data_IF_885718689899
#
_entry.id   IF_885718689899
#
_cell.length_a   1.000
_cell.length_b   1.000
_cell.length_c   1.000
_cell.angle_alpha   90.00
_cell.angle_beta   90.00
_cell.angle_gamma   90.00
#
_symmetry.space_group_name_H-M   'P 1'
#
loop_
_entity.id
_entity.type
_entity.pdbx_description
1 polymer ?
#
# COMPACT_ATOMS: atom_id res chain seq x y z
N UNK A 1 4.37 34.24 -32.92
CA UNK A 1 2.58 34.21 -32.68
C UNK A 1 2.24 33.24 -33.60
N UNK A 2 2.12 32.05 -33.12
CA UNK A 2 1.34 31.72 -32.40
C UNK A 2 0.99 30.00 -32.01
N UNK A 3 1.28 29.63 -30.74
CA UNK A 3 0.73 27.72 -30.10
C UNK A 3 1.50 27.80 -29.36
N UNK A 4 1.49 28.63 -27.81
CA UNK A 4 1.35 27.86 -26.92
C UNK A 4 0.42 27.24 -26.52
N UNK A 5 0.23 25.82 -26.92
CA UNK A 5 -1.32 25.23 -26.37
C UNK A 5 -0.96 24.87 -25.27
N UNK A 6 -1.61 25.98 -24.38
CA UNK A 6 -2.02 25.97 -22.90
C UNK A 6 -2.38 24.23 -22.33
N UNK A 7 -1.22 23.89 -21.54
CA UNK A 7 -1.16 23.00 -20.84
C UNK A 7 -2.40 22.82 -19.80
N UNK A 8 -3.22 22.47 -19.86
CA UNK A 8 -4.46 22.84 -18.62
C UNK A 8 -3.55 22.09 -17.66
N UNK A 9 -3.49 22.90 -16.92
CA UNK A 9 -3.40 22.50 -15.27
C UNK A 9 -4.58 21.65 -14.50
N UNK A 10 -4.42 20.33 -15.08
CA UNK A 10 -5.59 19.47 -14.17
C UNK A 10 -5.20 19.42 -12.90
N UNK A 11 -6.08 20.19 -11.90
CA UNK A 11 -5.34 19.68 -10.56
C UNK A 11 -6.30 18.53 -10.23
N UNK A 12 -5.49 17.53 -9.93
CA UNK A 12 -5.54 16.26 -10.02
C UNK A 12 -6.36 16.03 -8.33
N UNK A 13 -7.15 16.03 -8.08
CA UNK A 13 -8.16 16.19 -6.96
C UNK A 13 -7.46 14.42 -6.35
N UNK A 14 -7.07 14.42 -5.06
CA UNK A 14 -6.26 13.35 -4.54
C UNK A 14 -7.57 12.31 -4.37
N UNK A 15 -8.38 12.56 -4.94
CA UNK A 15 -9.59 11.46 -5.29
C UNK A 15 -9.16 10.33 -6.63
N UNK A 16 -8.46 11.43 -7.49
CA UNK A 16 -8.18 10.83 -9.36
C UNK A 16 -6.60 10.44 -8.99
N UNK A 17 -5.99 10.83 -8.00
CA UNK A 17 -5.08 10.25 -7.62
C UNK A 17 -5.03 8.52 -7.13
N UNK A 18 -5.59 8.77 -5.93
CA UNK A 18 -6.03 7.52 -5.43
C UNK A 18 -7.12 6.66 -6.79
N UNK A 19 -7.34 6.71 -7.62
CA UNK A 19 -8.12 6.07 -8.69
C UNK A 19 -6.73 5.75 -9.76
N UNK A 20 -5.92 6.10 -9.63
CA UNK A 20 -4.54 5.87 -10.69
C UNK A 20 -4.64 4.30 -10.84
N UNK A 21 -4.31 3.52 -9.48
CA UNK A 21 -3.84 2.46 -9.08
C UNK A 21 -5.14 1.13 -9.50
N UNK A 22 -6.41 1.65 -9.41
CA UNK A 22 -7.46 1.49 -9.64
C UNK A 22 -7.69 0.99 -10.82
N UNK A 23 -7.42 1.94 -11.70
CA UNK A 23 -7.31 1.53 -13.47
C UNK A 23 -6.36 1.21 -13.69
N UNK A 24 -5.57 0.54 -13.14
CA UNK A 24 -4.69 -0.38 -13.58
C UNK A 24 -4.48 -1.62 -13.28
N UNK A 25 -4.76 -1.47 -12.07
CA UNK A 25 -4.84 -2.95 -10.65
C UNK A 25 -5.91 -2.93 -9.99
N UNK A 26 -7.24 -3.17 -10.33
CA UNK A 26 -8.79 -3.05 -9.43
C UNK A 26 -8.50 -3.94 -8.22
N UNK A 27 -8.26 -4.86 -8.62
CA UNK A 27 -7.93 -6.69 -8.10
C UNK A 27 -6.96 -6.38 -6.83
N UNK A 28 -6.15 -6.26 -7.24
CA UNK A 28 -4.96 -5.47 -6.10
C UNK A 28 -4.97 -4.61 -4.95
N UNK A 29 -5.33 -3.56 -5.44
CA UNK A 29 -6.08 -2.41 -4.88
C UNK A 29 -6.75 -2.54 -4.15
N UNK A 30 -7.91 -3.31 -4.27
CA UNK A 30 -9.13 -3.38 -3.17
C UNK A 30 -9.14 -4.00 -2.13
N UNK A 31 -7.83 -5.53 -2.53
CA UNK A 31 -7.23 -6.30 -1.73
C UNK A 31 -6.63 -5.43 -0.73
N UNK A 32 -5.71 -4.60 -0.79
CA UNK A 32 -5.09 -3.51 -0.01
C UNK A 32 -5.88 -2.99 1.13
N UNK A 33 -6.51 -2.41 0.27
CA UNK A 33 -7.23 -1.13 1.11
C UNK A 33 -8.14 -2.14 2.18
N UNK A 34 -8.96 -2.97 1.82
CA UNK A 34 -9.73 -3.88 2.65
C UNK A 34 -8.58 -4.69 3.90
N UNK A 35 -7.31 -5.15 3.55
CA UNK A 35 -6.29 -5.46 4.16
C UNK A 35 -5.54 -3.89 5.41
N UNK A 36 -5.17 -2.88 4.72
CA UNK A 36 -4.83 -1.63 5.56
C UNK A 36 -5.97 -1.52 6.87
N UNK A 37 -7.58 -1.54 5.76
CA UNK A 37 -8.61 -1.44 7.19
C UNK A 37 -8.52 -2.15 8.00
N UNK A 38 -8.67 -3.68 7.95
CA UNK A 38 -8.73 -4.59 8.65
C UNK A 38 -7.30 -4.95 9.57
N UNK A 39 -6.19 -4.05 9.22
CA UNK A 39 -4.62 -4.26 10.16
C UNK A 39 -5.04 -3.33 11.17
N UNK A 40 -5.38 -1.94 10.35
CA UNK A 40 -5.94 -0.92 11.67
C UNK A 40 -6.95 -1.26 12.61
N UNK A 41 -7.78 -2.33 12.54
CA UNK A 41 -8.94 -2.78 13.57
C UNK A 41 -7.64 -4.01 14.69
N UNK A 42 -6.48 -4.51 13.93
CA UNK A 42 -6.10 -5.71 14.78
C UNK A 42 -5.37 -5.08 15.89
N UNK A 43 -4.88 -4.13 15.99
CA UNK A 43 -4.21 -3.66 17.48
C UNK A 43 -5.20 -3.27 19.04
N UNK A 44 -6.65 -2.87 18.53
CA UNK A 44 -7.85 -2.88 19.16
C UNK A 44 -8.09 -4.28 19.53
N UNK A 45 -8.42 -5.26 18.29
CA UNK A 45 -8.43 -6.83 19.09
C UNK A 45 -7.18 -7.08 19.96
N UNK A 46 -6.46 -7.08 19.70
CA UNK A 46 -5.10 -7.43 20.55
C UNK A 46 -5.08 -7.02 21.77
N UNK A 47 -5.44 -5.63 21.94
CA UNK A 47 -5.42 -4.82 23.48
C UNK A 47 -6.86 -5.92 23.89
N UNK A 48 -7.79 -6.15 23.64
CA UNK A 48 -8.25 -6.80 24.40
C UNK A 48 -7.72 -8.31 24.59
N UNK A 49 -7.75 -9.09 23.83
CA UNK A 49 -6.72 -10.38 23.99
C UNK A 49 -6.00 -10.26 24.86
N UNK A 50 -5.28 -9.20 24.91
CA UNK A 50 -4.17 -9.04 26.10
C UNK A 50 -4.58 -9.10 27.33
N UNK A 51 -5.57 -8.06 27.68
CA UNK A 51 -6.05 -7.97 28.92
C UNK A 51 -6.91 -9.02 29.19
N UNK A 52 -7.68 -10.19 28.49
CA UNK A 52 -8.49 -11.34 28.90
C UNK A 52 -7.48 -12.84 29.40
N UNK A 53 -6.30 -12.46 28.71
CA UNK A 53 -4.96 -13.14 28.95
C UNK A 53 -4.23 -12.95 30.15
N UNK A 54 -4.11 -11.94 30.61
CA UNK A 54 -3.59 -11.53 32.03
C UNK A 54 -5.02 -11.50 32.97
N UNK A 55 -5.90 -11.20 32.99
CA UNK A 55 -7.14 -11.91 33.80
C UNK A 55 -7.12 -12.83 34.33
N UNK A 56 -7.35 -14.09 33.30
CA UNK A 56 -7.04 -15.35 33.22
C UNK A 56 -5.79 -15.91 34.05
N UNK A 57 -4.69 -14.87 33.95
CA UNK A 57 -3.90 -15.59 34.64
C UNK A 57 -3.81 -15.48 36.23
N UNK A 58 -4.14 -13.87 36.22
CA UNK A 58 -4.25 -13.93 37.60
C UNK A 58 -5.01 -15.11 38.26
N UNK A 59 -6.63 -14.92 37.90
CA UNK A 59 -7.52 -15.98 38.37
C UNK A 59 -7.10 -17.22 38.26
N UNK A 60 -6.08 -18.04 37.48
CA UNK A 60 -5.26 -19.39 38.08
C UNK A 60 -4.43 -18.95 39.19
N UNK A 61 -3.45 -18.43 39.35
CA UNK A 61 -2.55 -17.86 40.43
C UNK A 61 -3.28 -17.63 41.63
N UNK A 62 -4.75 -17.16 41.34
CA UNK A 62 -5.41 -17.68 42.87
C UNK A 62 -6.24 -18.51 42.82
N UNK A 63 -6.26 -19.75 41.88
CA UNK A 63 -6.74 -20.31 42.24
C UNK A 63 -8.60 -20.90 42.02
N UNK A 64 -8.33 -19.44 41.15
CA UNK A 64 -10.28 -19.08 40.79
C UNK A 64 -10.95 -19.58 40.01
N UNK A 65 -10.03 -19.92 38.59
CA UNK A 65 -9.81 -20.83 37.59
C UNK A 65 -8.85 -21.70 37.21
N UNK A 66 -9.09 -22.90 36.33
CA UNK A 66 -8.72 -24.11 35.97
C UNK A 66 -7.35 -23.76 34.79
N UNK A 67 -6.11 -23.99 35.18
CA UNK A 67 -5.23 -24.13 34.35
C UNK A 67 -5.61 -24.16 32.65
N UNK A 68 -6.75 -25.41 32.42
CA UNK A 68 -7.07 -25.05 31.30
C UNK A 68 -7.03 -23.99 30.28
N UNK A 69 -7.99 -22.48 31.00
CA UNK A 69 -8.11 -21.28 30.66
C UNK A 69 -7.38 -20.92 30.37
N UNK A 70 -6.30 -21.00 31.05
CA UNK A 70 -4.90 -20.27 30.60
C UNK A 70 -4.34 -20.44 29.07
N UNK A 71 -4.51 -22.20 29.10
CA UNK A 71 -3.78 -22.80 27.22
C UNK A 71 -5.13 -22.04 26.25
N UNK A 72 -6.34 -21.63 26.27
CA UNK A 72 -7.02 -21.23 25.82
C UNK A 72 -6.84 -19.85 25.57
N UNK A 73 -6.85 -18.83 26.20
CA UNK A 73 -6.54 -17.85 25.81
C UNK A 73 -5.07 -17.31 25.36
N UNK A 74 -4.22 -18.21 25.94
CA UNK A 74 -2.72 -18.25 25.10
C UNK A 74 -2.71 -18.40 23.54
N UNK A 75 -3.70 -19.63 23.32
CA UNK A 75 -3.73 -20.44 22.24
C UNK A 75 -4.49 -19.04 21.27
N UNK A 76 -5.62 -18.44 21.43
CA UNK A 76 -5.91 -17.01 21.16
C UNK A 76 -5.10 -15.88 20.41
N UNK A 77 -4.13 -15.33 21.72
CA UNK A 77 -3.00 -14.84 21.51
C UNK A 77 -1.96 -15.22 20.12
N UNK A 78 -1.60 -16.66 20.55
CA UNK A 78 -0.73 -17.21 19.24
C UNK A 78 -1.00 -17.05 17.63
N UNK A 79 -2.92 -17.54 17.64
CA UNK A 79 -3.06 -17.36 16.75
C UNK A 79 -3.33 -15.92 16.14
N UNK A 80 -3.64 -15.16 16.74
CA UNK A 80 -3.86 -13.59 16.51
C UNK A 80 -2.49 -13.13 15.75
N UNK A 81 -1.34 -13.33 16.57
CA UNK A 81 -0.28 -13.12 16.28
C UNK A 81 0.53 -13.78 14.34
N UNK A 82 -0.05 -15.02 14.62
CA UNK A 82 0.46 -15.66 13.41
C UNK A 82 -0.62 -14.88 12.41
N UNK A 83 -1.76 -15.37 12.60
CA UNK A 83 -2.58 -14.31 11.29
C UNK A 83 -2.07 -13.20 10.94
N UNK A 84 -1.60 -12.27 11.76
CA UNK A 84 -1.08 -11.05 11.44
C UNK A 84 0.40 -11.18 10.44
N UNK A 85 1.22 -11.86 11.14
CA UNK A 85 2.35 -12.25 10.45
C UNK A 85 2.29 -12.55 8.82
N UNK A 86 1.09 -13.84 8.97
CA UNK A 86 0.44 -14.08 7.42
C UNK A 86 0.09 -13.17 6.81
N UNK A 87 -0.60 -12.42 7.33
CA UNK A 87 -1.61 -10.93 6.35
C UNK A 87 -0.80 -10.45 6.05
N UNK A 88 0.93 -9.75 6.47
CA UNK A 88 1.46 -8.97 6.31
C UNK A 88 2.35 -9.67 5.00
N UNK A 89 2.36 -10.81 5.14
CA UNK A 89 3.10 -11.49 3.78
C UNK A 89 2.17 -11.31 2.96
N UNK A 90 0.75 -11.63 2.76
CA UNK A 90 0.08 -11.73 1.46
C UNK A 90 -0.17 -10.10 1.49
N UNK A 91 -0.37 -8.44 2.03
CA UNK A 91 -0.24 -7.62 1.81
C UNK A 91 1.05 -6.74 1.09
N UNK A 92 2.09 -7.45 1.28
CA UNK A 92 3.64 -7.28 0.52
C UNK A 92 3.49 -7.83 -0.61
N UNK A 93 3.05 -9.18 -0.83
CA UNK A 93 2.48 -9.88 -2.23
C UNK A 93 1.80 -8.98 -2.98
N UNK A 94 0.75 -8.62 -2.74
CA UNK A 94 -0.35 -7.96 -3.40
C UNK A 94 0.07 -6.03 -3.74
N UNK A 95 0.86 -5.41 -2.65
CA UNK A 95 1.90 -4.49 -3.16
C UNK A 95 3.00 -4.57 -4.41
N UNK A 96 3.49 -5.70 -4.34
CA UNK A 96 4.60 -6.09 -5.40
C UNK A 96 3.63 -6.58 -6.39
N UNK A 97 2.69 -6.52 -6.62
CA UNK A 97 1.44 -6.85 -7.85
C UNK A 97 1.22 -5.35 -8.72
N UNK A 98 0.66 -4.72 -7.92
CA UNK A 98 0.43 -3.65 -7.72
C UNK A 98 1.69 -2.48 -8.36
N UNK A 99 2.86 -2.65 -7.97
CA UNK A 99 4.22 -1.80 -7.89
C UNK A 99 3.99 -2.32 -9.90
N UNK A 100 4.20 -3.67 -9.62
CA UNK A 100 4.88 -3.91 -11.21
C UNK A 100 3.75 -3.56 -12.26
N UNK A 101 2.27 -3.60 -11.64
CA UNK A 101 1.84 -3.48 -12.84
C UNK A 101 1.70 -1.39 -13.30
N UNK A 102 1.89 -0.63 -12.27
CA UNK A 102 2.26 0.70 -12.08
C UNK A 102 3.37 1.00 -13.35
N UNK A 103 4.82 0.27 -12.80
CA UNK A 103 5.67 0.75 -13.55
C UNK A 103 5.48 -0.25 -15.03
N UNK A 104 5.04 -1.10 -15.34
CA UNK A 104 4.77 -1.43 -16.57
C UNK A 104 3.93 -0.49 -17.50
N UNK A 105 2.71 0.18 -17.02
CA UNK A 105 1.58 0.87 -17.57
C UNK A 105 2.43 2.51 -17.58
N UNK A 106 3.38 2.89 -16.73
CA UNK A 106 4.19 4.18 -16.49
C UNK A 106 4.82 4.16 -17.71
N UNK A 107 5.96 3.08 -17.96
CA UNK A 107 6.73 3.04 -18.90
C UNK A 107 6.35 2.64 -20.48
N UNK A 108 5.54 2.22 -20.75
CA UNK A 108 4.51 2.17 -22.12
C UNK A 108 4.19 3.89 -22.28
N UNK A 109 3.78 4.63 -21.62
CA UNK A 109 3.16 5.44 -21.21
C UNK A 109 4.29 6.91 -22.06
N UNK A 110 5.11 6.54 -20.79
CA UNK A 110 6.49 7.64 -20.90
C UNK A 110 7.31 7.15 -22.20
N UNK A 111 7.34 5.88 -22.97
CA UNK A 111 8.11 5.78 -24.37
C UNK A 111 7.87 6.04 -25.18
N UNK A 112 6.03 6.30 -25.00
CA UNK A 112 5.02 6.45 -25.89
C UNK A 112 5.01 8.33 -25.98
N UNK A 113 5.19 8.96 -24.93
CA UNK A 113 5.37 10.33 -24.68
C UNK A 113 6.55 10.71 -25.19
N UNK A 114 7.52 10.45 -24.78
CA UNK A 114 8.91 10.14 -25.53
C UNK A 114 9.00 10.50 -27.26
N UNK A 115 9.06 9.51 -27.79
CA UNK A 115 8.95 9.13 -29.08
C UNK A 115 8.11 10.24 -30.01
N UNK A 116 7.18 10.80 -29.33
CA UNK A 116 6.10 11.87 -29.52
C UNK A 116 7.01 13.22 -29.54
N UNK A 117 7.81 13.22 -28.73
CA UNK A 117 8.43 14.55 -28.33
C UNK A 117 9.56 15.11 -29.50
N UNK A 118 9.18 16.25 -29.78
CA UNK A 118 9.83 16.74 -30.43
C UNK A 118 11.37 17.29 -30.40
N UNK A 119 12.20 16.48 -31.75
CA UNK A 119 14.03 16.08 -31.96
C UNK A 119 14.70 16.87 -30.52
N UNK A 120 14.66 18.68 -31.39
CA UNK A 120 14.85 19.27 -30.20
C UNK A 120 15.03 19.21 -28.59
N UNK A 121 13.93 18.68 -27.90
CA UNK A 121 13.91 18.40 -26.60
C UNK A 121 14.94 17.25 -26.34
N UNK A 122 15.19 16.41 -26.90
CA UNK A 122 15.62 15.42 -26.62
C UNK A 122 17.73 15.25 -26.80
N UNK A 123 17.37 16.69 -27.33
CA UNK A 123 19.05 16.80 -27.49
C UNK A 123 19.05 18.09 -26.58
N UNK A 124 18.45 19.00 -26.05
CA UNK A 124 18.38 19.48 -24.48
C UNK A 124 19.02 18.85 -23.10
N UNK A 125 20.13 18.62 -22.94
CA UNK A 125 20.41 17.73 -21.66
C UNK A 125 19.83 17.87 -20.52
N UNK A 126 18.96 19.24 -20.45
CA UNK A 126 18.33 19.88 -18.93
C UNK A 126 17.07 18.90 -18.92
N UNK A 127 16.43 18.73 -20.78
CA UNK A 127 14.79 18.58 -20.96
C UNK A 127 15.22 16.79 -20.91
N UNK A 128 16.34 16.44 -20.90
CA UNK A 128 16.62 15.04 -20.77
C UNK A 128 16.84 14.45 -19.23
N UNK A 129 17.15 15.04 -18.72
CA UNK A 129 17.53 14.98 -17.40
C UNK A 129 16.55 15.13 -16.33
N UNK A 130 15.56 15.80 -16.59
CA UNK A 130 14.27 15.78 -16.20
C UNK A 130 13.32 14.68 -16.53
N UNK A 131 13.46 14.28 -17.72
CA UNK A 131 12.81 12.97 -18.01
C UNK A 131 13.41 11.77 -17.36
N UNK A 132 14.83 11.56 -17.29
CA UNK A 132 15.41 10.77 -16.66
C UNK A 132 15.07 10.80 -15.08
N UNK A 133 14.64 11.95 -14.45
CA UNK A 133 14.16 11.70 -13.19
C UNK A 133 12.75 11.22 -13.04
N UNK A 134 12.05 11.99 -13.57
CA UNK A 134 10.51 11.12 -13.44
C UNK A 134 10.39 9.74 -13.99
N UNK A 135 11.50 9.30 -14.83
CA UNK A 135 11.35 7.70 -14.99
C UNK A 135 11.84 7.00 -13.64
N UNK A 136 13.02 7.31 -13.11
CA UNK A 136 13.84 6.68 -12.06
C UNK A 136 12.30 5.96 -10.68
N UNK A 137 12.00 6.88 -10.76
CA UNK A 137 10.47 5.90 -9.81
C UNK A 137 9.17 6.52 -9.52
N UNK A 138 8.58 6.22 -10.12
CA UNK A 138 7.49 6.41 -10.55
C UNK A 138 6.42 5.90 -9.62
N UNK A 139 6.80 4.37 -8.86
CA UNK A 139 6.00 3.69 -8.07
C UNK A 139 6.14 4.08 -6.83
N UNK A 140 7.33 5.07 -6.06
CA UNK A 140 7.73 4.95 -4.83
C UNK A 140 6.40 6.38 -4.92
N UNK A 141 6.12 7.18 -5.39
CA UNK A 141 5.28 7.89 -5.57
C UNK A 141 3.61 7.67 -5.63
N UNK A 142 3.37 6.92 -6.02
CA UNK A 142 2.15 6.19 -5.97
C UNK A 142 1.78 5.63 -5.16
N UNK A 143 2.53 4.21 -4.52
CA UNK A 143 2.39 3.30 -3.67
C UNK A 143 2.30 4.38 -2.37
N UNK A 144 3.08 5.37 -2.39
CA UNK A 144 3.47 6.11 -0.88
C UNK A 144 1.56 6.97 -1.18
N UNK A 145 1.14 7.31 -1.73
CA UNK A 145 -0.28 7.96 -1.74
C UNK A 145 -0.98 6.51 -1.28
N UNK A 146 -0.85 5.35 -1.92
CA UNK A 146 -2.43 4.38 -1.01
C UNK A 146 -1.76 4.42 0.57
N UNK A 147 -0.86 4.53 0.99
CA UNK A 147 -0.18 3.53 2.56
C UNK A 147 0.03 4.70 3.00
N UNK A 148 -0.77 6.16 2.49
CA UNK A 148 -0.46 7.19 3.69
C UNK A 148 -2.12 7.09 4.41
#
# INVERSE_FOLDING_TARGET
MDSQKTVKKREYTFLEILLIPFRCAFVPAIALLIYTVLNGLTPIMQVIVMAKTINTTIAVVENRASISSVYLSAFFMLLLIGYQWMSEGLARFSQSKVNLNVRAAFRTIVTEKIARLNYKHVENDETWNLIKRILQKPEDQIAGALLM
#
